data_IF_978916004689
#
_entry.id   IF_978916004689
#
_cell.length_a   1.000
_cell.length_b   1.000
_cell.length_c   1.000
_cell.angle_alpha   90.00
_cell.angle_beta   90.00
_cell.angle_gamma   90.00
#
_symmetry.space_group_name_H-M   'P 1'
#
loop_
_entity.id
_entity.type
_entity.pdbx_description
1 polymer ?
#
# COMPACT_ATOMS: atom_id res chain seq x y z
N UNK A 1 8.25 -26.20 -22.17
CA UNK A 1 9.36 -24.98 -22.29
C UNK A 1 8.84 -23.87 -21.23
N UNK A 2 9.58 -23.73 -19.81
CA UNK A 2 8.86 -22.98 -19.25
C UNK A 2 9.10 -21.53 -19.36
N UNK A 3 8.08 -20.67 -19.60
CA UNK A 3 8.15 -19.19 -20.11
C UNK A 3 8.65 -18.49 -18.71
N UNK A 4 9.68 -18.13 -18.83
CA UNK A 4 10.78 -17.10 -17.98
C UNK A 4 9.60 -15.93 -17.66
N UNK A 5 9.28 -15.47 -16.29
CA UNK A 5 8.00 -14.42 -16.36
C UNK A 5 8.74 -13.22 -16.70
N UNK A 6 8.28 -12.70 -17.53
CA UNK A 6 9.19 -10.98 -18.45
C UNK A 6 9.43 -10.41 -17.03
N UNK A 7 10.33 -9.78 -17.08
CA UNK A 7 10.64 -9.05 -16.04
C UNK A 7 9.45 -7.82 -15.74
N UNK A 8 9.17 -7.21 -14.49
CA UNK A 8 8.26 -6.26 -14.59
C UNK A 8 8.67 -5.10 -15.04
N UNK A 9 7.64 -4.09 -16.03
CA UNK A 9 8.48 -2.82 -16.54
C UNK A 9 8.95 -1.59 -15.93
N UNK A 10 9.09 -1.63 -14.72
CA UNK A 10 9.72 -1.15 -13.49
C UNK A 10 10.99 -1.28 -13.44
N UNK A 11 11.21 -2.61 -13.95
CA UNK A 11 12.97 -3.35 -13.74
C UNK A 11 14.06 -2.58 -14.91
N UNK A 12 13.57 -2.70 -15.93
CA UNK A 12 14.63 -2.46 -16.92
C UNK A 12 14.09 -0.57 -17.82
N UNK A 13 15.28 -0.98 -18.40
CA UNK A 13 15.38 0.36 -19.14
C UNK A 13 15.49 1.82 -18.83
N UNK A 14 14.33 2.89 -19.56
CA UNK A 14 14.36 4.45 -19.33
C UNK A 14 13.29 4.36 -18.42
N UNK A 15 12.77 3.86 -18.36
CA UNK A 15 11.90 3.52 -17.14
C UNK A 15 12.22 4.16 -15.79
N UNK A 16 13.33 3.42 -15.64
CA UNK A 16 14.13 3.51 -14.27
C UNK A 16 14.59 4.64 -13.83
N UNK A 17 14.96 5.36 -14.86
CA UNK A 17 16.12 6.44 -14.30
C UNK A 17 14.55 7.10 -14.37
N UNK A 18 14.00 7.64 -14.89
CA UNK A 18 12.27 8.52 -14.98
C UNK A 18 11.88 8.21 -13.39
N UNK A 19 11.96 6.83 -12.94
CA UNK A 19 11.22 6.84 -11.46
C UNK A 19 12.46 7.02 -10.09
N UNK A 20 13.94 6.89 -10.81
CA UNK A 20 14.87 7.16 -9.55
C UNK A 20 15.06 9.04 -9.64
N UNK A 21 14.87 10.02 -10.62
CA UNK A 21 14.36 11.31 -10.52
C UNK A 21 12.99 11.67 -9.67
N UNK A 22 12.13 10.82 -10.19
CA UNK A 22 10.95 11.01 -9.01
C UNK A 22 10.89 10.74 -7.97
N UNK A 23 11.60 9.74 -7.78
CA UNK A 23 11.47 9.03 -6.11
C UNK A 23 12.25 9.86 -5.82
N UNK A 24 13.40 10.85 -6.19
CA UNK A 24 14.27 12.10 -5.73
C UNK A 24 13.26 12.90 -5.32
N UNK A 25 12.33 13.42 -5.90
CA UNK A 25 11.48 14.68 -6.05
C UNK A 25 10.53 14.11 -4.67
N UNK A 26 9.77 13.05 -5.10
CA UNK A 26 8.76 12.79 -3.84
C UNK A 26 9.85 12.72 -2.54
N UNK A 27 10.67 11.99 -2.22
CA UNK A 27 11.32 11.65 -1.29
C UNK A 27 11.62 13.58 -0.25
N UNK A 28 11.48 14.63 -1.32
CA UNK A 28 11.91 15.87 -0.56
C UNK A 28 10.83 16.71 -0.41
N UNK A 29 9.89 16.53 -1.51
CA UNK A 29 8.37 17.47 -1.99
C UNK A 29 7.54 16.84 -0.28
N UNK A 30 7.13 15.39 -0.56
CA UNK A 30 6.52 15.29 0.27
C UNK A 30 6.49 14.52 1.58
N UNK A 31 5.64 14.43 2.67
CA UNK A 31 6.06 14.23 4.23
C UNK A 31 5.40 13.04 4.79
N UNK A 32 3.64 13.16 4.17
CA UNK A 32 2.58 12.10 4.32
C UNK A 32 2.68 10.88 3.61
N UNK A 33 2.37 10.47 3.96
CA UNK A 33 1.81 8.90 3.74
C UNK A 33 0.36 8.77 2.55
N UNK A 34 0.53 8.46 1.70
CA UNK A 34 -0.40 8.60 0.63
C UNK A 34 -1.77 7.24 0.59
N UNK A 35 -1.14 6.52 1.69
CA UNK A 35 -2.11 4.91 2.23
C UNK A 35 -2.92 5.59 3.22
N UNK A 36 -2.14 5.74 4.30
CA UNK A 36 -2.62 5.94 5.43
C UNK A 36 -2.93 7.63 5.90
N UNK A 37 -2.43 8.61 5.15
CA UNK A 37 -2.30 9.62 5.98
C UNK A 37 -1.56 10.24 6.71
N UNK A 38 -0.77 9.50 7.22
CA UNK A 38 0.18 9.50 8.41
C UNK A 38 1.64 10.19 8.21
N UNK A 39 2.34 10.94 8.90
CA UNK A 39 3.73 11.54 8.65
C UNK A 39 4.63 10.25 7.96
N UNK A 40 5.31 10.22 7.51
CA UNK A 40 6.62 9.19 6.86
C UNK A 40 7.58 9.34 7.78
N UNK A 41 8.65 8.58 8.73
CA UNK A 41 9.73 9.28 9.28
C UNK A 41 10.42 8.79 8.13
N UNK A 42 10.99 9.76 7.26
CA UNK A 42 12.52 9.28 6.40
C UNK A 42 13.65 8.79 6.82
N UNK A 43 13.97 8.77 8.44
CA UNK A 43 15.11 8.30 9.03
C UNK A 43 15.38 7.14 9.22
N UNK A 44 14.29 6.75 8.92
CA UNK A 44 14.04 5.07 9.02
C UNK A 44 14.74 4.28 8.19
N UNK A 45 15.11 3.19 8.47
CA UNK A 45 15.55 1.80 6.94
C UNK A 45 14.91 1.19 6.94
N UNK A 46 14.85 0.59 5.71
CA UNK A 46 14.10 -0.36 5.48
C UNK A 46 15.19 -1.61 6.21
N UNK A 47 14.71 -3.09 6.75
CA UNK A 47 12.82 -2.79 6.34
C UNK A 47 11.94 -2.58 7.39
N UNK A 48 12.67 -1.18 8.32
CA UNK A 48 11.72 -1.33 9.51
C UNK A 48 10.01 -1.00 9.04
N UNK A 49 8.85 -1.33 9.10
CA UNK A 49 7.33 -1.07 8.96
C UNK A 49 7.34 0.26 7.88
N UNK A 50 7.63 1.44 9.03
CA UNK A 50 7.48 2.82 9.20
C UNK A 50 8.52 3.23 7.83
N UNK A 51 9.38 2.69 7.86
CA UNK A 51 10.44 2.98 6.53
C UNK A 51 9.41 3.95 5.50
N UNK A 52 10.25 4.74 4.71
CA UNK A 52 9.70 5.32 3.38
C UNK A 52 9.45 4.78 2.09
N UNK A 53 8.58 4.14 1.42
CA UNK A 53 9.27 3.71 0.01
C UNK A 53 8.15 4.79 -0.93
N UNK A 54 8.51 3.80 -2.19
CA UNK A 54 7.63 5.08 -3.18
C UNK A 54 6.43 3.57 -3.32
N UNK A 55 4.91 4.09 -3.71
CA UNK A 55 4.43 2.95 -4.00
C UNK A 55 3.67 3.42 -5.59
N UNK A 56 3.16 2.46 -6.08
CA UNK A 56 2.63 3.18 -7.29
C UNK A 56 1.14 3.01 -7.39
N UNK A 57 0.20 4.12 -6.97
CA UNK A 57 -1.06 4.60 -6.53
C UNK A 57 -2.04 3.25 -7.26
N UNK A 58 -2.10 3.00 -9.21
CA UNK A 58 -2.25 2.47 -10.08
C UNK A 58 -1.43 0.91 -9.97
N UNK A 59 -1.80 -0.09 -9.51
CA UNK A 59 -0.36 -1.14 -9.97
C UNK A 59 0.00 -1.53 -11.54
N UNK A 60 0.83 -2.03 -11.62
CA UNK A 60 1.33 -1.85 -13.29
C UNK A 60 0.93 -3.01 -13.92
N UNK A 61 0.50 -4.04 -13.03
CA UNK A 61 -0.76 -5.30 -13.58
C UNK A 61 -1.61 -4.41 -14.11
N UNK A 62 -2.25 -3.53 -13.25
CA UNK A 62 -3.52 -3.35 -14.24
C UNK A 62 -3.63 -1.88 -14.82
N UNK A 63 -2.57 -1.94 -15.87
CA UNK A 63 -2.26 -0.79 -16.78
C UNK A 63 -1.48 0.54 -16.25
N UNK A 64 -1.23 0.80 -14.87
CA UNK A 64 -0.57 1.76 -14.29
C UNK A 64 1.21 2.17 -14.76
N UNK A 65 1.22 3.50 -15.50
CA UNK A 65 2.15 3.65 -15.58
C UNK A 65 3.36 3.75 -14.87
N UNK A 66 4.71 2.81 -15.07
CA UNK A 66 5.75 2.69 -13.74
C UNK A 66 6.64 4.14 -13.69
N UNK A 67 6.53 5.15 -14.45
CA UNK A 67 7.26 6.30 -14.21
C UNK A 67 6.54 7.48 -14.03
N UNK A 68 5.51 7.51 -14.44
CA UNK A 68 4.98 9.06 -14.14
C UNK A 68 4.57 9.37 -12.46
N UNK A 69 4.78 10.35 -12.72
CA UNK A 69 4.86 11.10 -11.17
C UNK A 69 3.36 11.03 -10.34
N UNK A 70 2.40 11.32 -11.19
CA UNK A 70 1.09 11.24 -10.51
C UNK A 70 0.67 10.16 -10.23
N UNK A 71 1.27 8.93 -10.87
CA UNK A 71 1.01 7.80 -10.11
C UNK A 71 1.95 7.15 -9.14
N UNK A 72 2.59 8.27 -8.34
CA UNK A 72 3.71 8.09 -7.61
C UNK A 72 3.72 8.83 -6.46
N UNK A 73 3.14 7.62 -5.25
CA UNK A 73 3.40 8.38 -3.86
C UNK A 73 4.01 8.39 -2.85
N UNK A 74 4.22 8.66 -1.93
CA UNK A 74 4.86 8.25 -0.90
C UNK A 74 4.38 7.35 0.57
N UNK A 75 4.83 6.26 0.84
CA UNK A 75 4.65 5.18 1.52
C UNK A 75 4.63 4.88 2.26
N UNK A 76 4.57 4.30 3.73
CA UNK A 76 4.95 3.54 4.56
C UNK A 76 5.20 2.14 4.18
N UNK A 77 6.69 1.23 4.12
CA UNK A 77 6.53 -0.05 4.07
C UNK A 77 5.74 -0.79 4.17
N UNK A 78 5.11 -1.07 5.47
CA UNK A 78 3.99 -2.04 5.82
C UNK A 78 2.30 -1.49 5.18
N UNK A 79 2.11 -0.02 5.18
CA UNK A 79 1.42 0.00 4.59
C UNK A 79 1.24 -0.28 3.24
N UNK A 80 2.33 -0.37 2.37
CA UNK A 80 2.72 -0.51 0.80
C UNK A 80 2.33 -1.69 0.83
N UNK A 81 2.91 -3.08 1.40
CA UNK A 81 2.66 -4.00 1.61
C UNK A 81 1.50 -4.77 1.71
N UNK A 82 0.62 -4.07 2.88
CA UNK A 82 -0.78 -4.18 3.23
C UNK A 82 -1.86 -3.87 1.77
N UNK A 83 -1.40 -2.80 0.89
CA UNK A 83 -2.10 -2.88 -0.24
C UNK A 83 -1.92 -3.70 -1.61
N UNK A 84 -0.82 -3.80 -1.52
CA UNK A 84 -1.01 -4.94 -2.79
C UNK A 84 -1.16 -4.47 -3.94
N UNK A 85 -1.62 -5.48 -4.80
CA UNK A 85 -2.47 -5.06 -6.52
C UNK A 85 -3.64 -4.84 -6.52
N UNK A 86 -3.88 -4.13 -5.08
CA UNK A 86 -5.35 -3.34 -4.47
C UNK A 86 -5.68 -2.20 -5.17
N UNK A 87 -6.37 -1.79 -5.97
CA UNK A 87 -7.11 -0.48 -5.76
C UNK A 87 -8.40 -0.65 -4.60
N UNK A 88 -7.46 0.69 -3.74
CA UNK A 88 -8.21 1.25 -2.88
C UNK A 88 -9.18 2.53 -3.81
N UNK A 89 -10.08 1.51 -3.91
CA UNK A 89 -11.73 2.38 -4.48
C UNK A 89 -12.40 2.11 -3.09
N UNK A 90 -12.17 3.83 -2.60
CA UNK A 90 -12.81 3.71 -1.44
C UNK A 90 -13.42 2.76 -0.40
N UNK A 91 -12.05 2.28 0.72
CA UNK A 91 -13.04 1.15 1.77
C UNK A 91 -13.61 2.16 2.67
N UNK A 92 -14.03 3.19 2.10
CA UNK A 92 -15.31 4.13 3.22
C UNK A 92 -16.78 2.59 2.83
N UNK A 93 -16.42 2.16 2.38
CA UNK A 93 -17.68 0.79 2.13
C UNK A 93 -17.11 0.27 3.44
N UNK A 94 -17.65 0.47 4.46
CA UNK A 94 -18.18 -0.57 5.85
C UNK A 94 -18.93 -1.84 5.11
N UNK A 95 -17.97 -2.77 4.78
CA UNK A 95 -18.84 -3.82 4.45
C UNK A 95 -19.57 -4.22 5.99
N UNK A 96 -21.30 -4.91 5.62
CA UNK A 96 -21.57 -5.10 6.90
C UNK A 96 -20.81 -6.23 7.25
N UNK A 97 -20.38 -6.36 8.54
CA UNK A 97 -20.01 -7.23 8.94
C UNK A 97 -20.74 -8.82 9.09
N UNK A 98 -20.21 -9.66 7.92
CA UNK A 98 -21.16 -10.84 7.95
C UNK A 98 -21.01 -11.53 8.99
N UNK A 99 -22.25 -11.93 9.59
CA UNK A 99 -22.25 -12.88 10.67
C UNK A 99 -21.68 -13.90 10.40
N UNK A 100 -20.97 -14.84 10.69
CA UNK A 100 -20.76 -16.27 10.19
C UNK A 100 -20.22 -16.76 12.27
N UNK A 101 -19.97 -17.93 12.19
CA UNK A 101 -19.57 -18.80 13.25
C UNK A 101 -18.25 -18.36 13.93
N UNK A 102 -17.74 -17.38 13.55
CA UNK A 102 -16.41 -16.42 13.66
C UNK A 102 -16.61 -15.05 14.69
N UNK A 103 -17.83 -14.53 14.16
CA UNK A 103 -18.08 -13.43 14.64
C UNK A 103 -20.03 -13.96 14.94
N UNK A 104 -20.34 -14.43 15.58
CA UNK A 104 -21.77 -15.05 16.13
C UNK A 104 -21.63 -14.15 17.28
N UNK A 105 -22.81 -12.95 17.30
CA UNK A 105 -23.01 -12.35 18.50
C UNK A 105 -23.41 -13.21 19.87
N UNK A 106 -22.37 -13.05 21.16
CA UNK A 106 -22.78 -13.60 22.34
C UNK A 106 -24.45 -13.43 22.61
N UNK A 107 -24.82 -14.55 22.63
CA UNK A 107 -26.27 -14.20 23.60
C UNK A 107 -26.27 -13.70 24.58
N UNK A 108 -25.34 -13.48 25.68
CA UNK A 108 -25.47 -13.29 27.04
C UNK A 108 -23.68 -12.35 27.37
N UNK A 109 -23.99 -11.24 27.73
CA UNK A 109 -22.88 -10.72 27.98
C UNK A 109 -22.09 -10.83 29.16
N UNK A 110 -20.75 -11.22 29.17
CA UNK A 110 -20.60 -12.05 30.14
C UNK A 110 -19.94 -11.59 31.57
N UNK A 111 -19.74 -9.74 31.29
CA UNK A 111 -19.09 -8.45 31.86
C UNK A 111 -20.95 -8.35 32.64
N UNK A 112 -22.02 -8.94 32.50
CA UNK A 112 -22.93 -8.57 33.46
C UNK A 112 -23.75 -9.53 33.82
N UNK A 113 -22.94 -10.70 33.59
CA UNK A 113 -23.50 -11.74 34.48
C UNK A 113 -23.31 -11.98 35.51
N UNK A 114 -24.38 -11.51 36.67
CA UNK A 114 -23.94 -11.63 37.97
C UNK A 114 -24.85 -13.32 38.73
N UNK A 115 -24.01 -13.67 39.13
CA UNK A 115 -24.46 -15.30 39.41
C UNK A 115 -25.37 -15.44 40.99
#
# INVERSE_FOLDING_TARGET
MSSTPTPRADRSGPHRIAFDKNKRIILKTRNTCGICGQPVDKSLRYPHPLSPVIDHIVPINKNGHPSDINNLQLAHWQCNRQKSDKLYADDKTSSPKIIGNRNLPQTLDWFSYKS
#
